data_IF_283053343459
#
_entry.id   IF_283053343459
#
_cell.length_a   1.000
_cell.length_b   1.000
_cell.length_c   1.000
_cell.angle_alpha   90.00
_cell.angle_beta   90.00
_cell.angle_gamma   90.00
#
_symmetry.space_group_name_H-M   'P 1'
#
loop_
_entity.id
_entity.type
_entity.pdbx_description
1 polymer ?
#
# COMPACT_ATOMS: atom_id res chain seq x y z
N UNK A 1 -62.38 -54.58 0.83
CA UNK A 1 -61.40 -54.15 1.57
C UNK A 1 -60.68 -52.69 0.93
N UNK A 2 -60.69 -51.79 0.96
CA UNK A 2 -59.71 -50.65 -0.49
C UNK A 2 -58.72 -50.11 0.42
N UNK A 3 -57.38 -50.04 0.13
CA UNK A 3 -56.43 -49.68 1.05
C UNK A 3 -56.25 -47.96 0.84
N UNK A 4 -56.40 -47.53 1.83
CA UNK A 4 -56.04 -45.95 1.64
C UNK A 4 -54.19 -45.33 1.13
N UNK A 5 -54.52 -44.64 0.18
CA UNK A 5 -52.90 -44.46 -0.09
C UNK A 5 -52.19 -43.10 0.38
N UNK A 6 -51.66 -43.21 0.20
CA UNK A 6 -50.52 -42.14 1.42
C UNK A 6 -50.32 -40.79 0.72
N UNK A 7 -50.84 -40.04 1.77
CA UNK A 7 -50.70 -38.63 2.04
C UNK A 7 -49.83 -38.08 2.94
N UNK A 8 -48.85 -38.87 3.04
CA UNK A 8 -47.42 -38.42 3.93
C UNK A 8 -46.32 -38.25 2.86
N UNK A 9 -46.69 -38.42 2.02
CA UNK A 9 -45.06 -38.42 1.41
C UNK A 9 -44.93 -37.63 -0.03
N UNK A 10 -46.34 -36.41 0.25
CA UNK A 10 -46.32 -35.28 -0.77
C UNK A 10 -45.59 -33.81 0.40
N UNK A 11 -46.26 -33.79 1.18
CA UNK A 11 -45.64 -33.15 2.12
C UNK A 11 -44.17 -33.32 2.70
N UNK A 12 -44.26 -34.67 3.07
CA UNK A 12 -42.28 -34.69 3.06
C UNK A 12 -41.15 -33.57 2.13
N UNK A 13 -41.55 -34.35 0.81
CA UNK A 13 -40.92 -33.83 -0.75
C UNK A 13 -40.97 -32.44 -0.44
N UNK A 14 -42.07 -31.86 -0.32
CA UNK A 14 -41.59 -30.47 0.13
C UNK A 14 -41.28 -30.03 1.08
N UNK A 15 -41.25 -30.20 2.05
CA UNK A 15 -39.90 -30.17 2.97
C UNK A 15 -38.88 -30.28 2.76
N UNK A 16 -38.23 -30.98 2.25
CA UNK A 16 -37.01 -31.14 1.51
C UNK A 16 -36.63 -30.41 0.62
N UNK A 17 -37.13 -30.27 -0.09
CA UNK A 17 -36.82 -29.36 -1.56
C UNK A 17 -37.09 -27.91 -0.57
N UNK A 18 -37.68 -27.24 0.32
CA UNK A 18 -37.30 -26.21 0.71
C UNK A 18 -36.22 -26.00 1.60
N UNK A 19 -35.78 -26.66 2.42
CA UNK A 19 -34.48 -26.74 3.17
C UNK A 19 -33.33 -27.22 2.03
N UNK A 20 -33.65 -27.58 0.62
CA UNK A 20 -32.57 -27.78 -0.15
C UNK A 20 -32.44 -26.43 -0.20
N UNK A 21 -33.37 -25.58 -0.84
CA UNK A 21 -33.38 -23.96 -1.03
C UNK A 21 -33.13 -23.14 -0.43
N UNK A 22 -33.43 -23.41 0.94
CA UNK A 22 -32.83 -22.34 2.06
C UNK A 22 -31.78 -23.08 1.88
N UNK A 23 -30.88 -23.65 2.11
CA UNK A 23 -29.07 -24.07 2.41
C UNK A 23 -28.64 -23.22 1.01
N UNK A 24 -29.07 -24.22 -0.39
CA UNK A 24 -28.70 -23.02 -1.58
C UNK A 24 -28.60 -21.66 -1.72
N UNK A 25 -29.67 -20.74 -0.84
CA UNK A 25 -29.56 -19.78 -1.11
C UNK A 25 -28.58 -19.19 0.28
N UNK A 26 -28.45 -19.78 1.00
CA UNK A 26 -27.22 -19.37 2.15
C UNK A 26 -26.29 -19.60 2.01
N UNK A 27 -25.86 -20.37 1.20
CA UNK A 27 -24.28 -20.66 0.33
C UNK A 27 -24.11 -19.39 -0.71
N UNK A 28 -25.43 -19.04 -1.36
CA UNK A 28 -25.04 -18.15 -2.20
C UNK A 28 -24.89 -16.91 -2.27
N UNK A 29 -25.62 -16.16 -0.60
CA UNK A 29 -25.14 -15.30 -0.08
C UNK A 29 -24.06 -15.06 0.55
N UNK A 30 -23.67 -16.13 1.14
CA UNK A 30 -21.85 -16.57 1.58
C UNK A 30 -21.10 -15.85 0.62
N UNK A 31 -21.31 -16.80 -0.39
CA UNK A 31 -20.36 -16.51 -1.48
C UNK A 31 -20.08 -15.11 -2.08
N UNK A 32 -21.18 -14.55 -2.25
CA UNK A 32 -21.60 -13.11 -2.95
C UNK A 32 -20.80 -11.91 -1.34
N UNK A 33 -21.23 -12.28 -0.31
CA UNK A 33 -20.93 -11.18 0.65
C UNK A 33 -19.04 -11.57 1.13
N UNK A 34 -18.56 -12.94 0.51
CA UNK A 34 -17.03 -12.83 0.82
C UNK A 34 -16.15 -12.05 -0.49
N UNK A 35 -17.15 -12.57 -1.82
CA UNK A 35 -16.71 -11.82 -3.07
C UNK A 35 -16.49 -10.25 -2.73
N UNK A 36 -17.67 -9.65 -2.99
CA UNK A 36 -18.26 -8.12 -2.36
C UNK A 36 -16.94 -7.31 -1.09
N UNK A 37 -16.39 -8.34 -0.48
CA UNK A 37 -15.45 -7.88 0.57
C UNK A 37 -14.35 -8.00 0.04
N UNK A 38 -14.20 -8.81 -1.08
CA UNK A 38 -12.20 -8.61 -1.74
C UNK A 38 -12.39 -7.39 -2.61
N UNK A 39 -13.31 -6.84 -3.14
CA UNK A 39 -13.42 -5.63 -4.10
C UNK A 39 -13.59 -4.11 -3.23
N UNK A 40 -14.17 -4.32 -2.52
CA UNK A 40 -13.98 -3.17 -1.36
C UNK A 40 -12.42 -3.00 -0.93
N UNK A 41 -12.05 -4.61 -0.68
CA UNK A 41 -10.33 -4.19 0.15
C UNK A 41 -9.21 -3.50 -1.93
N UNK A 42 -9.90 -3.54 -2.77
CA UNK A 42 -8.81 -3.29 -3.85
C UNK A 42 -8.92 -1.95 -4.02
N UNK A 43 -9.90 -0.93 -3.70
CA UNK A 43 -10.01 0.66 -3.29
C UNK A 43 -8.37 0.73 -2.81
N UNK A 44 -8.29 0.28 -1.53
CA UNK A 44 -7.73 0.67 -0.37
C UNK A 44 -6.12 -0.42 -0.73
N UNK A 45 -6.19 -1.06 -1.51
CA UNK A 45 -5.11 -1.58 -2.03
C UNK A 45 -4.36 -0.55 -3.03
N UNK A 46 -5.23 -0.09 -4.00
CA UNK A 46 -4.92 0.87 -5.27
C UNK A 46 -4.35 1.57 -4.49
N UNK A 47 -4.77 2.25 -3.23
CA UNK A 47 -4.42 3.88 -2.74
C UNK A 47 -2.91 3.61 -1.73
N UNK A 48 -2.97 2.63 -1.31
CA UNK A 48 -1.49 2.06 -0.77
C UNK A 48 -0.74 2.02 -1.36
N UNK A 49 -0.97 1.56 -2.65
CA UNK A 49 0.12 1.11 -3.64
C UNK A 49 0.30 2.30 -4.52
N UNK A 50 -0.14 3.25 -4.75
CA UNK A 50 0.06 4.10 -5.32
C UNK A 50 0.90 5.52 -3.69
N UNK A 51 0.61 5.96 -2.90
CA UNK A 51 0.95 5.91 -2.27
C UNK A 51 2.60 5.48 -2.00
N UNK A 52 2.94 4.10 -1.61
CA UNK A 52 4.26 3.84 -1.53
C UNK A 52 5.00 4.06 -3.37
N UNK A 53 4.56 3.81 -4.24
CA UNK A 53 5.14 4.48 -5.53
C UNK A 53 5.52 6.09 -5.67
N UNK A 54 4.57 6.90 -4.24
CA UNK A 54 5.41 8.05 -4.27
C UNK A 54 6.07 8.68 -3.23
N UNK A 55 6.00 7.84 -2.38
CA UNK A 55 7.32 7.79 -1.40
C UNK A 55 8.77 7.29 -1.92
N UNK A 56 8.17 6.22 -2.56
CA UNK A 56 9.77 6.32 -3.24
C UNK A 56 10.35 7.12 -4.51
N UNK A 57 9.82 7.72 -5.46
CA UNK A 57 9.61 9.02 -6.01
C UNK A 57 10.22 10.23 -5.56
N UNK A 58 10.03 10.32 -3.92
CA UNK A 58 10.58 11.15 -3.21
C UNK A 58 11.95 10.57 -2.28
N UNK A 59 11.97 9.41 -2.15
CA UNK A 59 13.31 9.10 -1.83
C UNK A 59 14.66 8.99 -3.14
N UNK A 60 13.81 9.08 -4.79
CA UNK A 60 14.41 9.35 -5.72
C UNK A 60 15.14 11.14 -5.99
N UNK A 61 13.91 11.84 -5.71
CA UNK A 61 14.43 13.38 -5.40
C UNK A 61 15.13 13.20 -4.26
N UNK A 62 15.79 13.29 -3.47
CA UNK A 62 16.05 12.63 -2.40
C UNK A 62 17.97 12.66 -2.43
N UNK A 63 17.89 11.55 -3.30
CA UNK A 63 19.24 10.89 -4.30
C UNK A 63 19.70 11.72 -5.20
N UNK A 64 18.84 12.46 -5.99
CA UNK A 64 18.94 13.24 -6.96
C UNK A 64 19.33 14.77 -6.41
N UNK A 65 19.04 15.54 -5.46
CA UNK A 65 19.22 16.23 -4.35
C UNK A 65 20.70 16.21 -3.67
N UNK A 66 21.06 14.92 -3.09
CA UNK A 66 22.29 14.66 -2.93
C UNK A 66 23.41 14.83 -3.35
N UNK A 67 23.05 14.14 -4.96
CA UNK A 67 23.87 14.29 -6.05
C UNK A 67 24.45 15.30 -6.97
N UNK A 68 22.93 16.20 -7.17
CA UNK A 68 23.74 17.35 -7.76
C UNK A 68 23.52 18.53 -7.33
N UNK A 69 22.72 19.16 -6.23
CA UNK A 69 22.81 20.29 -5.88
C UNK A 69 23.78 20.88 -4.20
N UNK A 70 24.61 19.81 -4.00
CA UNK A 70 25.20 20.31 -2.73
C UNK A 70 26.40 19.72 -2.58
N UNK A 71 27.25 19.36 -3.50
CA UNK A 71 28.74 18.56 -3.65
C UNK A 71 28.87 17.22 -2.73
N UNK A 72 27.90 16.25 -2.74
CA UNK A 72 27.87 15.67 -1.67
C UNK A 72 27.07 15.81 -0.36
N UNK A 73 25.88 16.60 -0.85
CA UNK A 73 24.21 16.58 0.44
C UNK A 73 25.17 17.48 1.09
N UNK A 74 26.39 18.00 1.18
CA UNK A 74 27.35 18.92 2.92
C UNK A 74 26.32 20.04 3.11
N UNK A 75 25.57 20.50 2.27
CA UNK A 75 24.78 21.82 2.38
C UNK A 75 22.89 21.08 3.40
N UNK A 76 23.25 19.94 3.92
CA UNK A 76 22.12 19.53 4.00
C UNK A 76 22.22 19.58 5.46
N UNK A 77 20.88 20.34 6.34
CA UNK A 77 19.85 19.45 6.48
C UNK A 77 19.07 20.59 4.82
N UNK A 78 17.94 19.82 4.49
CA UNK A 78 17.41 20.75 3.62
C UNK A 78 15.68 19.50 3.22
N UNK A 79 14.80 20.25 3.99
CA UNK A 79 13.79 20.15 3.47
C UNK A 79 12.71 20.54 1.93
N UNK A 80 12.28 19.49 1.19
CA UNK A 80 11.62 20.30 0.17
C UNK A 80 10.23 19.12 -0.15
N UNK A 81 8.67 19.94 -0.55
CA UNK A 81 7.73 19.45 -0.75
C UNK A 81 7.84 18.96 -2.45
N UNK A 82 7.30 18.23 -2.99
CA UNK A 82 7.51 17.42 -3.98
C UNK A 82 6.22 17.03 -4.25
N UNK A 83 5.62 17.52 -5.31
CA UNK A 83 3.85 17.68 -5.91
C UNK A 83 3.96 16.53 -6.70
N UNK A 84 3.53 15.12 -6.48
CA UNK A 84 3.13 14.74 -7.93
C UNK A 84 2.04 13.98 -8.30
N UNK A 85 1.22 14.68 -9.12
CA UNK A 85 -0.12 14.20 -9.68
C UNK A 85 -0.31 13.35 -10.37
N UNK A 86 -1.00 12.48 -9.69
CA UNK A 86 -1.88 11.12 -10.23
C UNK A 86 -3.65 11.26 -10.47
N UNK A 87 -3.75 10.29 -11.49
CA UNK A 87 -5.25 10.13 -11.98
C UNK A 87 -6.12 10.50 -10.41
N UNK A 88 -5.93 9.78 -9.53
CA UNK A 88 -6.69 10.01 -8.27
C UNK A 88 -6.68 10.96 -7.51
N UNK A 89 -5.88 12.01 -7.87
CA UNK A 89 -5.31 13.84 -7.14
C UNK A 89 -4.14 13.26 -7.28
N UNK A 90 -3.57 15.06 -6.46
CA UNK A 90 -1.93 14.96 -6.22
C UNK A 90 -1.87 14.36 -4.92
N UNK A 91 -0.48 13.78 -4.73
CA UNK A 91 0.08 13.49 -3.49
C UNK A 91 1.41 14.73 -3.22
N UNK A 92 1.36 15.21 -2.24
CA UNK A 92 2.22 15.90 -1.42
C UNK A 92 3.49 15.29 -1.18
N UNK A 93 4.64 15.29 -1.03
CA UNK A 93 5.79 14.61 -0.38
C UNK A 93 6.31 15.62 0.41
N UNK A 94 6.80 15.51 1.40
CA UNK A 94 8.03 16.13 2.39
C UNK A 94 8.68 15.53 2.76
N UNK A 95 10.13 15.54 1.52
CA UNK A 95 11.51 14.81 1.59
C UNK A 95 12.47 15.93 2.54
N UNK A 96 12.98 15.29 3.63
CA UNK A 96 14.18 15.75 4.87
C UNK A 96 15.06 15.10 4.09
N UNK A 97 15.59 15.91 4.18
CA UNK A 97 17.38 15.44 4.29
C UNK A 97 18.23 15.69 5.16
N UNK A 98 19.18 15.27 6.05
CA UNK A 98 19.74 15.31 7.24
C UNK A 98 21.27 14.48 6.86
N UNK A 99 22.29 15.61 6.80
CA UNK A 99 23.75 14.81 6.95
C UNK A 99 24.14 14.47 7.92
N UNK A 100 24.82 13.27 7.70
CA UNK A 100 25.98 12.58 8.70
C UNK A 100 27.12 13.27 8.71
N UNK A 101 28.39 12.35 9.06
CA UNK A 101 29.65 12.79 9.44
C UNK A 101 30.51 11.20 8.81
N UNK A 102 31.80 11.11 8.06
CA UNK A 102 31.73 12.60 7.32
C UNK A 102 30.42 12.92 6.00
N UNK A 103 30.77 13.99 5.70
CA UNK A 103 29.54 14.56 4.44
C UNK A 103 29.99 14.37 3.38
N UNK A 104 30.76 13.80 2.87
CA UNK A 104 31.21 13.79 1.64
C UNK A 104 32.53 12.75 1.61
N UNK A 105 32.80 11.73 0.66
CA UNK A 105 33.63 11.11 0.51
C UNK A 105 33.19 9.40 0.81
N UNK A 106 33.38 8.19 0.63
CA UNK A 106 33.65 7.34 0.26
C UNK A 106 32.88 6.56 2.30
N UNK A 107 31.64 6.88 2.17
CA UNK A 107 31.72 6.33 3.28
C UNK A 107 30.74 7.52 4.16
N UNK A 108 30.70 8.31 3.73
CA UNK A 108 29.25 9.77 3.89
C UNK A 108 28.28 9.19 3.97
N UNK A 109 27.11 9.81 4.67
CA UNK A 109 26.11 9.14 4.72
C UNK A 109 25.25 10.28 4.88
N UNK A 110 23.71 10.04 4.48
CA UNK A 110 22.70 10.58 4.64
C UNK A 110 21.57 10.11 4.82
N UNK A 111 20.91 10.26 6.23
CA UNK A 111 19.05 10.42 6.77
C UNK A 111 18.03 11.03 5.92
N UNK A 112 17.49 9.89 5.04
CA UNK A 112 16.35 10.33 4.07
C UNK A 112 14.65 10.10 5.08
N UNK A 113 13.83 11.32 4.83
CA UNK A 113 12.77 10.52 5.63
C UNK A 113 11.94 11.50 4.73
N UNK A 114 10.89 10.48 4.20
CA UNK A 114 10.58 11.23 3.03
C UNK A 114 8.84 10.53 4.01
N UNK A 115 7.99 11.80 3.69
CA UNK A 115 6.40 11.40 4.22
C UNK A 115 5.24 12.30 3.64
N UNK A 116 4.22 11.34 3.43
CA UNK A 116 3.25 11.80 2.12
C UNK A 116 2.79 12.50 3.26
N UNK A 117 2.21 13.54 2.64
CA UNK A 117 0.90 14.67 3.09
C UNK A 117 -0.56 14.02 3.03
N UNK A 118 -1.21 14.06 4.53
CA UNK A 118 -2.27 13.08 4.78
C UNK A 118 -2.45 12.16 4.25
N UNK A 119 -1.12 11.15 4.88
CA UNK A 119 -1.13 9.89 5.03
C UNK A 119 -0.39 9.51 6.44
N UNK A 120 -0.78 8.29 6.51
CA UNK A 120 0.19 7.88 8.12
C UNK A 120 1.85 7.19 7.38
N UNK A 121 1.88 7.24 5.93
CA UNK A 121 2.90 6.73 5.43
C UNK A 121 4.40 7.15 5.42
N UNK A 122 5.62 6.66 5.86
CA UNK A 122 6.23 7.01 5.79
C UNK A 122 7.71 6.52 5.58
N UNK A 123 8.73 6.78 4.59
CA UNK A 123 10.18 6.12 4.11
C UNK A 123 11.07 7.02 4.90
N UNK A 124 11.83 6.02 5.54
CA UNK A 124 12.75 6.36 6.11
C UNK A 124 14.09 5.54 5.40
N UNK A 125 15.16 6.05 5.21
CA UNK A 125 16.47 5.63 4.41
C UNK A 125 17.46 6.42 4.65
N UNK A 126 18.51 5.20 4.61
CA UNK A 126 20.05 5.78 5.00
C UNK A 126 20.93 5.68 3.54
N UNK A 127 21.06 6.77 3.04
CA UNK A 127 22.60 6.60 1.45
C UNK A 127 23.54 6.99 2.26
N UNK A 128 24.45 6.20 1.75
CA UNK A 128 25.99 6.22 1.63
C UNK A 128 26.49 6.63 0.22
N UNK A 129 27.59 7.01 0.67
CA UNK A 129 28.67 7.68 -0.54
C UNK A 129 29.50 6.01 -0.49
N UNK A 130 29.49 5.59 -1.93
CA UNK A 130 30.20 4.24 -2.26
C UNK A 130 30.80 5.06 -3.77
N UNK A 131 32.39 4.84 -4.10
CA UNK A 131 32.74 5.21 -4.99
C UNK A 131 31.98 6.12 -5.99
N UNK A 132 31.96 7.66 -4.66
CA UNK A 132 31.70 8.79 -5.51
C UNK A 132 30.30 8.94 -5.58
N UNK A 133 29.18 8.24 -5.52
CA UNK A 133 28.06 7.54 -6.56
C UNK A 133 26.89 7.04 -4.56
N UNK A 134 25.84 7.96 -4.33
CA UNK A 134 24.95 7.56 -3.93
C UNK A 134 24.28 6.44 -3.53
N UNK A 135 24.14 5.37 -2.78
CA UNK A 135 23.73 4.27 -2.54
C UNK A 135 22.78 4.18 -1.30
N UNK A 136 21.46 3.40 -1.65
CA UNK A 136 20.79 3.59 -0.34
C UNK A 136 21.04 2.37 0.39
N UNK A 137 21.30 2.28 1.63
CA UNK A 137 22.25 1.13 2.47
C UNK A 137 20.93 0.13 2.67
N UNK A 138 20.20 1.04 3.20
CA UNK A 138 18.98 0.52 3.89
C UNK A 138 17.34 1.60 3.63
N UNK A 139 16.23 1.12 3.66
CA UNK A 139 15.23 2.02 3.59
C UNK A 139 13.98 0.83 4.39
N UNK A 140 13.35 1.86 4.61
CA UNK A 140 11.85 1.19 5.51
C UNK A 140 10.62 1.71 5.44
N UNK A 141 9.52 1.56 4.97
CA UNK A 141 8.39 1.99 4.94
C UNK A 141 7.45 0.96 5.99
N UNK A 142 7.11 2.78 6.87
CA UNK A 142 6.29 2.43 7.87
C UNK A 142 4.65 3.17 7.20
#
# INVERSE_FOLDING_TARGET
MPRRARAGERGQALLVVLVFLAAFLLITWAGLSLASAAFLGLNTVRTDARTTYALDAGLAYAMYAIDTKNGNGCNAPKTSAVTLNYPGGPITLNVGIAKGNPCSGNGANWNVTVTATGTNRTLTALVTELNAKPLVTWESIQ
#
